data_IF_253384526364
#
_entry.id   IF_253384526364
#
_cell.length_a   1.000
_cell.length_b   1.000
_cell.length_c   1.000
_cell.angle_alpha   90.00
_cell.angle_beta   90.00
_cell.angle_gamma   90.00
#
_symmetry.space_group_name_H-M   'P 1'
#
loop_
_entity.id
_entity.type
_entity.pdbx_description
1 polymer ?
#
# COMPACT_ATOMS: atom_id res chain seq x y z
N UNK A 1 18.82 -3.43 2.75
CA UNK A 1 17.12 -3.23 2.69
C UNK A 1 17.04 -1.78 2.09
N UNK A 2 16.34 -1.35 1.12
CA UNK A 2 16.14 -0.71 0.44
C UNK A 2 15.19 0.86 1.30
N UNK A 3 15.19 2.16 1.17
CA UNK A 3 14.40 2.85 1.67
C UNK A 3 12.80 2.83 1.76
N UNK A 4 12.39 2.25 0.19
CA UNK A 4 11.05 2.10 0.48
C UNK A 4 10.56 0.54 0.70
N UNK A 5 11.58 -0.41 0.55
CA UNK A 5 10.95 -1.42 1.87
C UNK A 5 10.88 -1.36 3.22
N UNK A 6 11.88 -0.17 3.74
CA UNK A 6 11.62 -0.01 5.21
C UNK A 6 9.90 0.77 5.43
N UNK A 7 9.93 1.75 4.51
CA UNK A 7 8.82 2.32 4.16
C UNK A 7 7.13 1.26 4.73
N UNK A 8 7.47 0.62 3.27
CA UNK A 8 6.65 -0.39 3.23
C UNK A 8 6.29 -1.58 4.54
N UNK A 9 7.70 -2.01 5.21
CA UNK A 9 7.33 -2.70 6.23
C UNK A 9 6.60 -1.90 7.62
N UNK A 10 6.77 -0.57 7.93
CA UNK A 10 6.21 0.10 8.57
C UNK A 10 4.81 0.29 8.30
N UNK A 11 4.65 0.58 6.64
CA UNK A 11 3.58 0.34 6.88
C UNK A 11 2.39 -0.32 7.10
N UNK A 12 3.00 -1.87 6.70
CA UNK A 12 2.34 -2.89 6.88
C UNK A 12 2.45 -3.24 8.56
N UNK A 13 3.24 -2.52 9.17
CA UNK A 13 3.29 -3.00 10.44
C UNK A 13 2.24 -2.21 11.35
N UNK A 14 1.92 -1.09 11.01
CA UNK A 14 1.10 0.25 11.59
C UNK A 14 -0.57 -0.35 11.26
N UNK A 15 -0.49 -1.06 9.88
CA UNK A 15 -2.01 -1.48 9.65
C UNK A 15 -2.20 -2.62 10.62
N UNK A 16 -1.23 -3.61 10.44
CA UNK A 16 -1.77 -4.53 11.43
C UNK A 16 -2.17 -3.99 12.98
N UNK A 17 -1.58 -3.21 13.45
CA UNK A 17 -1.53 -3.13 14.87
C UNK A 17 -2.72 -2.21 15.14
N UNK A 18 -3.17 -1.68 14.01
CA UNK A 18 -4.56 -0.24 14.00
C UNK A 18 -5.56 -1.40 13.77
N UNK A 19 -5.87 -2.60 13.00
CA UNK A 19 -7.16 -3.84 12.19
C UNK A 19 -6.88 -4.68 13.07
N UNK A 20 -7.72 -5.78 13.34
CA UNK A 20 -7.50 -7.28 13.36
C UNK A 20 -7.85 -7.90 12.25
N UNK A 21 -7.31 -8.77 11.73
CA UNK A 21 -7.57 -9.64 10.39
C UNK A 21 -7.14 -9.44 9.10
N UNK A 22 -6.17 -8.06 9.27
CA UNK A 22 -5.76 -7.73 8.86
C UNK A 22 -4.96 -8.62 7.40
N UNK A 23 -4.69 -9.02 6.30
CA UNK A 23 -3.90 -9.61 5.18
C UNK A 23 -2.98 -8.83 4.31
N UNK A 24 -1.85 -9.17 4.01
CA UNK A 24 -0.78 -8.09 3.57
C UNK A 24 -0.82 -9.35 2.26
N UNK A 25 -0.43 -8.75 1.04
CA UNK A 25 -1.02 -9.96 -0.20
C UNK A 25 0.58 -9.02 -0.98
N UNK A 26 1.17 -9.30 -1.56
CA UNK A 26 2.06 -9.16 -2.49
C UNK A 26 1.53 -8.77 -4.20
N UNK A 27 1.76 -8.03 -4.48
CA UNK A 27 1.10 -7.57 -5.42
C UNK A 27 1.22 -7.98 -7.08
N UNK A 28 2.33 -9.37 -7.03
CA UNK A 28 2.77 -9.70 -8.44
C UNK A 28 3.97 -9.90 -8.81
N UNK A 29 4.33 -7.88 -8.49
CA UNK A 29 5.85 -7.47 -9.31
C UNK A 29 6.60 -7.46 -8.27
N UNK A 30 8.07 -7.07 -8.20
CA UNK A 30 9.12 -7.56 -7.49
C UNK A 30 9.37 -6.26 -6.67
N UNK A 31 8.88 -4.84 -7.64
CA UNK A 31 8.91 -3.47 -7.46
C UNK A 31 8.63 -2.66 -6.83
N UNK A 32 8.14 -3.37 -5.19
CA UNK A 32 7.42 -2.44 -4.11
C UNK A 32 6.15 -2.83 -4.22
N UNK A 33 5.01 -3.23 -4.86
CA UNK A 33 4.06 -3.59 -4.98
C UNK A 33 3.40 -4.18 -3.98
N UNK A 34 2.51 -3.58 -3.39
CA UNK A 34 1.34 -4.18 -2.06
C UNK A 34 0.60 -3.80 -2.18
N UNK A 35 -0.44 -4.74 -1.39
CA UNK A 35 -1.43 -4.20 -0.94
C UNK A 35 -2.18 -4.89 0.69
N UNK A 36 -2.68 -4.24 0.97
CA UNK A 36 -3.05 -4.99 2.50
C UNK A 36 -4.69 -4.72 2.23
N UNK A 37 -5.28 -5.64 2.99
CA UNK A 37 -6.77 -5.98 2.56
C UNK A 37 -7.31 -5.57 4.32
N UNK A 38 -8.23 -4.80 4.60
CA UNK A 38 -8.82 -4.42 6.28
C UNK A 38 -10.34 -4.92 6.24
N UNK A 39 -10.59 -5.17 7.08
CA UNK A 39 -11.90 -6.06 6.92
C UNK A 39 -12.36 -5.03 7.16
N UNK A 40 -13.63 -4.44 6.47
CA UNK A 40 -14.61 -3.97 6.55
C UNK A 40 -15.49 -3.66 7.48
N UNK A 41 -15.40 -4.74 8.33
CA UNK A 41 -16.11 -4.72 9.96
C UNK A 41 -15.08 -3.95 10.63
N UNK A 42 -14.05 -4.17 10.67
CA UNK A 42 -13.01 -2.94 11.65
C UNK A 42 -12.75 -1.76 11.34
N UNK A 43 -13.09 -1.52 9.75
CA UNK A 43 -12.62 -0.31 9.59
C UNK A 43 -13.20 0.80 9.62
N UNK A 44 -12.67 1.63 10.09
CA UNK A 44 -13.03 3.48 10.23
C UNK A 44 -12.54 4.47 9.11
N UNK A 45 -13.74 5.07 8.42
CA UNK A 45 -13.56 5.37 7.63
C UNK A 45 -12.53 6.69 7.83
N UNK A 46 -12.52 7.21 8.71
CA UNK A 46 -10.75 8.10 8.68
C UNK A 46 -9.39 7.53 8.98
N UNK A 47 -9.46 6.48 9.68
CA UNK A 47 -8.35 5.48 9.65
C UNK A 47 -8.21 4.94 8.41
N UNK A 48 -9.02 5.01 7.33
CA UNK A 48 -8.63 3.69 6.20
C UNK A 48 -8.00 5.40 5.28
N UNK A 49 -9.18 7.12 5.47
CA UNK A 49 -8.01 7.56 4.58
C UNK A 49 -6.75 8.42 5.32
N UNK A 50 -6.30 7.70 6.48
CA UNK A 50 -5.51 8.55 6.54
C UNK A 50 -3.70 7.10 6.04
N UNK A 51 -4.30 5.85 6.47
CA UNK A 51 -3.79 4.80 5.58
C UNK A 51 -3.20 4.54 4.40
N UNK A 52 -4.17 5.31 3.65
CA UNK A 52 -4.46 5.90 2.09
C UNK A 52 -3.03 7.05 1.71
N UNK A 53 -3.52 7.65 3.21
CA UNK A 53 -2.29 9.09 2.75
C UNK A 53 -0.93 8.84 2.73
N UNK A 54 -0.66 7.85 3.45
CA UNK A 54 0.99 7.20 4.12
C UNK A 54 1.25 6.34 2.72
N UNK A 55 0.13 5.55 2.31
CA UNK A 55 0.31 4.97 0.98
C UNK A 55 0.46 5.54 -0.04
N UNK A 56 0.24 6.64 -0.08
CA UNK A 56 0.26 7.78 -1.64
C UNK A 56 1.66 8.01 -1.23
N UNK A 57 2.12 8.48 0.14
CA UNK A 57 3.37 8.94 0.14
C UNK A 57 4.50 8.16 0.04
N UNK A 58 4.24 6.90 0.13
CA UNK A 58 5.27 5.89 -0.47
C UNK A 58 5.38 5.89 -1.82
N UNK A 59 4.08 6.29 -2.54
CA UNK A 59 3.97 5.47 -4.14
C UNK A 59 4.83 7.12 -4.53
N UNK A 60 4.85 8.34 -3.97
CA UNK A 60 5.75 9.52 -4.15
C UNK A 60 7.50 8.80 -4.31
N UNK A 61 7.50 8.49 -3.34
CA UNK A 61 8.91 7.88 -2.52
C UNK A 61 9.35 7.35 -3.76
N UNK A 62 8.64 6.01 -4.47
CA UNK A 62 8.93 5.17 -4.85
C UNK A 62 9.46 5.76 -6.46
N UNK A 63 8.83 6.79 -7.04
CA UNK A 63 8.29 7.20 -8.09
C UNK A 63 9.49 8.00 -8.38
N UNK A 64 9.62 8.83 -7.23
CA UNK A 64 10.96 9.62 -7.24
C UNK A 64 12.50 8.98 -7.69
N UNK A 65 12.51 8.03 -6.75
CA UNK A 65 13.86 7.32 -6.63
C UNK A 65 13.89 6.28 -8.13
N UNK A 66 12.54 6.31 -8.83
CA UNK A 66 12.51 5.08 -10.18
C UNK A 66 11.90 6.07 -11.23
N UNK A 67 11.60 7.35 -11.67
CA UNK A 67 11.07 8.19 -12.33
C UNK A 67 11.04 8.03 -13.69
N UNK A 68 11.89 7.63 -14.47
CA UNK A 68 11.65 6.99 -15.75
C UNK A 68 12.14 5.74 -16.03
N UNK A 69 11.72 4.83 -15.05
CA UNK A 69 11.67 3.49 -15.27
C UNK A 69 10.48 3.03 -14.50
N UNK A 70 9.82 3.21 -13.85
CA UNK A 70 8.20 3.10 -12.81
C UNK A 70 7.89 4.35 -12.42
N UNK A 71 6.15 3.62 -12.98
CA UNK A 71 5.43 4.32 -12.15
C UNK A 71 4.43 3.29 -11.23
N UNK A 72 4.45 4.30 -9.98
CA UNK A 72 3.95 3.80 -8.90
C UNK A 72 2.25 4.72 -8.79
N UNK A 73 1.21 3.95 -8.88
CA UNK A 73 -0.39 4.28 -8.77
C UNK A 73 -0.58 3.68 -7.62
N UNK A 74 -1.05 4.66 -6.39
CA UNK A 74 -1.57 3.77 -4.89
C UNK A 74 -3.27 3.77 -5.42
N UNK A 75 -3.77 2.81 -4.82
CA UNK A 75 -5.09 2.61 -5.22
C UNK A 75 -5.77 2.43 -3.72
N UNK A 76 -7.70 2.94 -3.61
CA UNK A 76 -8.14 1.89 -2.36
C UNK A 76 -9.49 1.56 -3.39
N UNK A 77 -9.49 0.24 -2.91
CA UNK A 77 -10.87 -0.46 -3.50
C UNK A 77 -11.58 -1.00 -2.90
N UNK A 78 -12.51 -1.35 -2.99
CA UNK A 78 -13.61 -2.32 -2.24
C UNK A 78 -13.68 -3.25 -3.21
N UNK A 79 -13.10 -4.39 -2.32
CA UNK A 79 -12.99 -5.89 -2.35
C UNK A 79 -14.03 -6.90 -1.59
N UNK A 80 -14.56 -6.82 -1.86
CA UNK A 80 -15.98 -7.72 -0.87
C UNK A 80 -15.92 -7.16 0.42
N UNK A 81 -15.86 -8.37 1.43
CA UNK A 81 -15.58 -7.89 2.63
C UNK A 81 -14.45 -7.28 2.99
N UNK A 82 -13.76 -6.81 2.16
CA UNK A 82 -12.48 -6.06 2.24
C UNK A 82 -12.26 -4.74 1.89
N UNK A 83 -11.62 -3.80 2.64
CA UNK A 83 -10.64 -2.83 1.54
C UNK A 83 -9.56 -2.78 1.08
N UNK A 84 -9.21 -3.03 -0.21
CA UNK A 84 -7.61 -3.23 -0.46
C UNK A 84 -7.37 -1.85 -0.46
N UNK A 85 -5.93 -1.37 0.05
CA UNK A 85 -5.35 -0.45 -0.23
C UNK A 85 -3.54 -0.87 -0.33
N UNK A 86 -3.27 -0.27 -1.62
CA UNK A 86 -1.86 -0.42 -1.67
C UNK A 86 -1.53 0.62 -2.94
N UNK A 87 -0.32 -0.41 -3.66
CA UNK A 87 0.19 0.53 -4.69
C UNK A 87 0.31 -0.73 -5.85
N UNK A 88 0.26 -0.11 -7.07
CA UNK A 88 0.79 -1.11 -7.94
C UNK A 88 1.96 -0.88 -9.01
N UNK A 89 2.86 -1.02 -9.23
CA UNK A 89 4.36 -0.10 -10.03
C UNK A 89 3.97 -0.65 -11.50
N UNK A 90 4.17 0.08 -12.10
CA UNK A 90 4.45 -0.37 -13.82
C UNK A 90 5.35 -0.02 -14.60
N UNK A 91 6.35 -0.79 -14.36
CA UNK A 91 7.30 -0.40 -15.53
C UNK A 91 6.61 0.63 -16.75
N UNK A 92 7.67 1.55 -17.00
CA UNK A 92 7.67 2.56 -18.36
C UNK A 92 8.43 2.05 -19.48
N UNK A 93 9.31 1.30 -19.10
CA UNK A 93 10.16 0.91 -19.86
C UNK A 93 10.82 -0.68 -19.74
#
# INVERSE_FOLDING_TARGET
MTDFEIEKTMITGMVKSLFKGVRVVSAGCDDGSFKVMIPKKAAEHCVIRYVFGRVRKYAQSVEMAYGNVLAVDPFLADDGAYFSIGVVTVKIR
#
